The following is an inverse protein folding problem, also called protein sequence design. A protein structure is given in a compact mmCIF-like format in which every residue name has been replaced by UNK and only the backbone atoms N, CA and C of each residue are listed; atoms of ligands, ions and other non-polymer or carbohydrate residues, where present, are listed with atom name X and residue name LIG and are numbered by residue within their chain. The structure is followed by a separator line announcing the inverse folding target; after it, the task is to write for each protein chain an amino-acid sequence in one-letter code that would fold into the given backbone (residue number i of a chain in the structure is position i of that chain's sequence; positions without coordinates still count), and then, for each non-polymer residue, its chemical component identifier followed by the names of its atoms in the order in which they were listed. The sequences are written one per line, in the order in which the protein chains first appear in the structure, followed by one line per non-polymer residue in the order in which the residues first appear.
data_IF_684994477164
#
_entry.id   IF_684994477164
#
_cell.length_a   1.000
_cell.length_b   1.000
_cell.length_c   1.000
_cell.angle_alpha   90.00
_cell.angle_beta   90.00
_cell.angle_gamma   90.00
#
_symmetry.space_group_name_H-M   'P 1'
#
loop_
_entity.id
_entity.type
_entity.pdbx_description
1 polymer ?
#
# COMPACT_ATOMS: atom_id res chain seq x y z
N UNK A 1 15.41 30.95 5.34
CA UNK A 1 15.52 29.80 5.00
C UNK A 1 16.24 28.55 6.06
N UNK A 2 15.78 27.65 5.99
CA UNK A 2 16.79 26.44 7.38
C UNK A 2 17.68 26.01 6.93
N UNK A 3 18.44 25.76 7.76
CA UNK A 3 19.54 24.33 7.88
C UNK A 3 19.27 23.59 6.87
N UNK A 4 20.33 23.21 5.53
CA UNK A 4 20.63 21.74 5.30
C UNK A 4 20.29 20.65 5.74
N UNK A 5 21.54 20.68 6.98
CA UNK A 5 21.82 19.68 8.00
C UNK A 5 20.49 19.63 8.95
N UNK A 6 19.65 20.52 9.35
CA UNK A 6 18.89 19.97 10.12
C UNK A 6 17.89 19.73 9.52
N UNK A 7 17.32 20.47 7.89
CA UNK A 7 16.48 19.54 7.30
C UNK A 7 16.52 18.03 7.12
N UNK A 8 17.54 17.85 6.63
CA UNK A 8 18.57 16.26 6.44
C UNK A 8 18.39 15.19 7.80
N UNK A 9 18.61 15.81 8.56
CA UNK A 9 18.33 15.09 10.33
C UNK A 9 16.83 14.77 10.33
N UNK A 10 16.09 15.81 10.30
CA UNK A 10 14.44 15.71 10.59
C UNK A 10 13.58 14.88 9.57
N UNK A 11 14.39 15.02 8.40
CA UNK A 11 13.51 14.02 7.14
C UNK A 11 13.97 12.46 7.46
N UNK A 12 15.33 12.45 7.87
CA UNK A 12 15.68 10.71 8.14
C UNK A 12 15.20 10.38 9.42
N UNK A 13 14.65 11.10 10.50
CA UNK A 13 14.08 11.22 11.89
C UNK A 13 12.78 10.83 11.13
N UNK A 14 12.06 11.35 10.55
CA UNK A 14 10.68 11.04 10.14
C UNK A 14 10.57 9.64 9.14
N UNK A 15 11.58 9.33 7.90
CA UNK A 15 11.44 8.04 7.43
C UNK A 15 11.89 7.33 8.11
N UNK A 16 12.41 7.11 9.21
CA UNK A 16 13.25 6.02 10.13
C UNK A 16 11.74 5.55 11.25
N UNK A 17 10.72 6.73 11.16
CA UNK A 17 9.47 5.99 12.16
C UNK A 17 8.20 6.15 11.13
N UNK A 18 8.21 5.92 9.77
CA UNK A 18 7.28 5.57 9.44
C UNK A 18 6.53 4.65 9.60
N UNK A 19 5.54 4.53 9.70
CA UNK A 19 4.40 3.61 9.32
C UNK A 19 3.31 3.32 8.67
N UNK A 20 2.16 2.50 8.64
CA UNK A 20 1.95 2.66 7.54
C UNK A 20 0.40 3.55 7.77
N UNK A 21 -0.03 4.36 8.81
CA UNK A 21 -1.00 5.46 8.82
C UNK A 21 -1.08 6.45 7.54
N UNK A 22 -1.96 6.80 7.30
CA UNK A 22 -2.19 8.15 5.89
C UNK A 22 -1.25 9.26 7.06
N UNK A 23 -1.52 9.68 8.06
CA UNK A 23 -1.12 11.28 8.39
C UNK A 23 0.36 11.00 8.33
N UNK A 24 1.24 9.76 9.11
CA UNK A 24 2.97 9.50 8.99
C UNK A 24 3.20 9.75 7.53
N UNK A 25 2.79 8.83 6.19
CA UNK A 25 2.78 8.90 5.62
C UNK A 25 2.84 10.66 4.85
N UNK A 26 1.57 11.02 4.83
CA UNK A 26 1.29 12.54 4.30
C UNK A 26 2.10 13.73 5.05
N UNK A 27 2.15 13.50 6.63
CA UNK A 27 3.23 14.37 7.03
C UNK A 27 4.69 14.42 6.78
N UNK A 28 5.57 13.59 6.26
CA UNK A 28 6.40 13.00 5.44
C UNK A 28 6.79 13.85 3.99
N UNK A 29 5.74 13.36 3.22
CA UNK A 29 5.42 14.00 2.01
C UNK A 29 5.13 15.69 1.70
N UNK A 30 4.46 16.22 2.71
CA UNK A 30 4.42 17.79 3.09
C UNK A 30 5.64 18.33 3.52
N UNK A 31 6.53 17.45 4.36
CA UNK A 31 7.50 17.76 4.83
C UNK A 31 8.56 18.49 3.92
N UNK A 32 9.10 17.18 2.83
CA UNK A 32 9.58 16.98 1.48
C UNK A 32 9.38 18.38 0.73
N UNK A 33 8.04 18.39 0.70
CA UNK A 33 7.10 19.31 -0.39
C UNK A 33 7.59 20.46 -0.10
N UNK A 34 7.50 20.34 1.20
CA UNK A 34 7.99 22.61 1.81
C UNK A 34 9.11 22.45 1.93
N UNK A 35 10.61 22.01 1.88
CA UNK A 35 11.85 21.87 1.59
C UNK A 35 12.12 21.24 0.18
N UNK A 36 11.54 21.49 -0.95
CA UNK A 36 11.76 21.17 -1.87
C UNK A 36 13.28 21.83 -3.01
N UNK A 37 13.45 22.64 -2.25
CA UNK A 37 14.82 23.72 -2.57
C UNK A 37 15.99 22.54 -2.52
N UNK A 38 16.08 21.54 -1.35
CA UNK A 38 16.90 20.77 -1.04
C UNK A 38 16.47 19.12 -1.55
N UNK A 39 15.65 18.90 -2.97
CA UNK A 39 15.01 17.44 -3.51
C UNK A 39 16.25 16.52 -3.44
N UNK A 40 17.36 17.50 -3.80
CA UNK A 40 18.17 15.75 -4.27
C UNK A 40 19.11 15.54 -3.24
N UNK A 41 19.28 16.15 -1.64
CA UNK A 41 19.65 15.71 -0.27
C UNK A 41 18.46 14.46 0.12
N UNK A 42 17.13 15.49 0.20
CA UNK A 42 15.93 14.72 0.53
C UNK A 42 15.98 13.44 -0.20
N UNK A 43 15.91 13.53 -1.28
CA UNK A 43 15.63 11.72 -2.39
C UNK A 43 16.93 11.05 -1.57
N UNK A 44 18.26 11.56 -1.37
CA UNK A 44 19.27 10.67 -1.01
C UNK A 44 19.09 10.09 0.16
N UNK A 45 18.31 10.81 1.16
CA UNK A 45 17.85 10.05 2.25
C UNK A 45 16.15 9.05 2.43
N UNK A 46 15.93 9.33 1.31
CA UNK A 46 15.09 8.15 0.57
C UNK A 46 15.87 6.88 0.62
N UNK A 47 16.89 7.32 -0.52
CA UNK A 47 17.35 5.79 -1.26
C UNK A 47 18.20 5.39 0.55
N UNK A 48 18.91 6.00 1.35
CA UNK A 48 20.14 5.74 2.28
C UNK A 48 19.43 5.14 3.17
N UNK A 49 17.87 5.50 3.27
CA UNK A 49 16.85 4.64 4.49
C UNK A 49 16.16 3.62 3.77
N UNK A 50 16.03 3.37 2.42
CA UNK A 50 15.88 2.18 2.17
C UNK A 50 16.57 1.02 1.84
N UNK A 51 17.95 1.54 1.97
CA UNK A 51 19.27 0.41 2.39
C UNK A 51 19.42 -0.28 3.57
N UNK A 52 18.88 1.00 4.33
CA UNK A 52 19.34 1.13 6.27
C UNK A 52 18.18 0.37 7.26
N UNK A 53 17.05 0.57 6.68
CA UNK A 53 15.83 0.27 7.43
C UNK A 53 15.75 -1.54 6.96
N UNK A 54 14.60 -2.13 8.14
CA UNK A 54 14.28 -3.39 7.71
C UNK A 54 12.94 -3.34 6.67
N UNK A 55 12.69 -4.84 6.46
CA UNK A 55 11.41 -4.64 5.29
C UNK A 55 10.30 -4.19 5.54
N UNK A 56 9.77 -3.91 6.84
CA UNK A 56 8.92 -3.14 7.03
C UNK A 56 8.54 -1.77 6.97
N UNK A 57 9.87 -0.89 6.97
CA UNK A 57 9.79 0.07 7.04
C UNK A 57 9.93 0.08 5.60
N UNK A 58 10.66 -0.43 4.88
CA UNK A 58 11.31 -0.53 3.15
C UNK A 58 9.88 -0.31 2.63
N UNK A 59 8.63 -0.93 3.38
CA UNK A 59 7.11 -1.16 2.23
C UNK A 59 6.56 0.12 2.96
N UNK A 60 7.27 0.43 4.01
CA UNK A 60 6.30 2.01 4.66
C UNK A 60 6.66 3.44 3.49
N UNK A 61 8.13 2.87 3.33
CA UNK A 61 8.54 3.99 2.41
C UNK A 61 8.50 3.94 0.98
N UNK A 62 8.04 2.54 0.14
CA UNK A 62 7.30 2.47 -1.16
C UNK A 62 6.10 3.29 -0.75
N UNK A 63 5.43 3.13 -0.33
CA UNK A 63 3.98 3.58 -0.11
C UNK A 63 4.01 5.38 0.55
N UNK A 64 5.11 6.04 1.20
CA UNK A 64 5.23 7.35 1.41
C UNK A 64 5.94 7.78 -0.08
N UNK A 65 6.55 7.18 -1.10
CA UNK A 65 6.82 7.60 -1.92
C UNK A 65 5.62 7.82 -3.00
N UNK A 66 4.68 6.72 -3.26
CA UNK A 66 3.56 6.83 -4.04
C UNK A 66 2.66 8.21 -3.22
N UNK A 67 2.53 9.04 -1.88
CA UNK A 67 1.76 9.64 -1.48
C UNK A 67 2.71 11.42 -2.36
N UNK A 68 4.23 11.10 -2.16
CA UNK A 68 4.67 12.39 -2.20
C UNK A 68 4.66 12.90 -3.92
N UNK A 69 4.73 11.27 -4.20
CA UNK A 69 4.15 11.53 -6.27
C UNK A 69 3.16 12.09 -6.30
N UNK A 70 2.20 11.45 -5.64
CA UNK A 70 0.85 12.52 -5.99
C UNK A 70 0.21 13.94 -5.16
N UNK A 71 0.95 14.47 -4.59
CA UNK A 71 1.76 15.56 -4.19
C UNK A 71 2.05 16.59 -5.15
N UNK A 72 2.98 15.65 -5.37
CA UNK A 72 4.18 16.69 -6.42
C UNK A 72 3.15 16.97 -7.79
N UNK A 73 2.19 15.32 -8.00
CA UNK A 73 1.70 15.94 -9.85
C UNK A 73 0.69 16.79 -9.45
N UNK A 74 -0.13 16.76 -7.70
CA UNK A 74 -1.54 17.80 -7.77
C UNK A 74 -0.94 19.17 -7.44
N UNK A 75 0.62 19.54 -7.44
CA UNK A 75 0.76 20.58 -7.35
C UNK A 75 1.59 21.02 -8.94
N UNK A 76 1.82 20.19 -9.62
CA UNK A 76 2.01 20.52 -10.97
C UNK A 76 0.92 20.90 -12.01
N UNK A 77 0.19 20.05 -11.52
CA UNK A 77 -1.52 20.51 -12.31
C UNK A 77 -2.06 21.55 -11.47
N UNK A 78 -1.56 22.45 -10.97
CA UNK A 78 -2.22 23.57 -9.99
C UNK A 78 -1.12 24.65 -10.70
N UNK A 79 -0.23 23.93 -11.53
CA UNK A 79 0.43 25.08 -11.70
C UNK A 79 1.84 25.48 -11.43
N UNK A 80 2.47 24.90 -10.18
CA UNK A 80 3.75 24.71 -9.55
C UNK A 80 4.44 23.13 -9.81
N UNK A 81 4.90 23.14 -10.71
CA UNK A 81 6.12 22.49 -11.29
C UNK A 81 7.45 22.35 -10.52
N UNK A 82 7.79 22.83 -9.40
CA UNK A 82 8.92 22.86 -8.65
C UNK A 82 9.07 21.03 -7.84
N UNK A 83 8.34 20.74 -7.43
CA UNK A 83 8.19 19.46 -6.73
C UNK A 83 8.52 18.34 -7.79
N UNK A 84 8.70 18.62 -8.83
CA UNK A 84 8.40 17.37 -9.90
C UNK A 84 9.81 16.90 -10.51
N UNK A 85 10.88 17.70 -9.40
CA UNK A 85 12.02 16.86 -9.15
C UNK A 85 12.49 15.93 -8.64
N UNK A 86 11.55 15.76 -7.65
CA UNK A 86 10.88 14.55 -7.04
C UNK A 86 10.34 13.01 -7.62
N UNK A 87 9.91 13.26 -9.07
CA UNK A 87 9.23 12.59 -9.67
C UNK A 87 10.42 12.12 -10.68
N UNK A 88 11.17 13.06 -11.12
CA UNK A 88 12.10 12.72 -12.10
C UNK A 88 13.33 11.81 -11.49
N UNK A 89 13.34 12.17 -10.38
CA UNK A 89 15.00 11.53 -9.31
C UNK A 89 14.60 9.82 -9.50
N UNK A 90 13.34 9.77 -8.61
CA UNK A 90 12.53 8.69 -8.44
C UNK A 90 12.22 7.40 -9.88
N UNK A 91 11.51 8.63 -10.80
CA UNK A 91 11.44 7.62 -12.32
C UNK A 91 12.91 7.35 -12.44
N UNK A 92 14.19 7.92 -12.42
CA UNK A 92 16.03 7.38 -12.63
C UNK A 92 16.17 5.94 -11.85
N UNK A 93 15.56 6.22 -10.59
CA UNK A 93 16.36 5.23 -9.55
C UNK A 93 15.07 4.35 -9.52
N UNK A 94 13.85 4.23 -10.00
CA UNK A 94 12.55 2.64 -9.67
C UNK A 94 13.18 1.76 -9.69
N UNK A 95 13.84 1.25 -10.17
CA UNK A 95 14.39 -0.28 -10.45
C UNK A 95 15.25 -0.34 -8.80
N UNK A 96 16.49 0.47 -9.32
CA UNK A 96 16.90 0.38 -7.27
C UNK A 96 16.19 0.23 -6.36
N UNK A 97 14.74 1.01 -5.93
CA UNK A 97 14.03 1.52 -5.14
C UNK A 97 13.62 0.04 -5.55
N UNK A 98 12.39 -0.38 -6.45
CA UNK A 98 12.41 -1.66 -6.33
C UNK A 98 12.99 -3.23 -5.75
N UNK A 99 14.08 -3.28 -6.27
CA UNK A 99 14.90 -3.83 -5.80
C UNK A 99 14.90 -4.21 -4.09
N UNK A 100 15.71 -2.54 -3.21
CA UNK A 100 15.61 -2.54 -2.63
C UNK A 100 14.00 -3.41 -1.81
N UNK A 101 13.25 -2.94 -1.84
CA UNK A 101 11.88 -2.74 -1.15
C UNK A 101 11.81 -4.40 -1.08
N UNK A 102 11.29 -4.78 -2.48
CA UNK A 102 11.49 -6.55 -2.57
C UNK A 102 11.76 -7.70 -1.98
N UNK A 103 13.74 -7.02 -1.59
CA UNK A 103 14.47 -8.06 -1.23
C UNK A 103 14.83 -8.85 -1.72
N UNK A 104 15.66 -10.23 -1.32
CA UNK A 104 15.97 -11.39 -1.55
C UNK A 104 14.39 -12.39 -1.82
N UNK A 105 14.06 -12.41 -0.92
CA UNK A 105 12.47 -13.17 -0.34
C UNK A 105 11.58 -12.80 -0.86
N UNK A 106 11.53 -11.71 -1.68
CA UNK A 106 9.95 -11.18 -2.57
C UNK A 106 8.96 -10.66 -1.28
N UNK A 107 9.55 -10.78 -0.14
CA UNK A 107 8.38 -10.04 0.72
C UNK A 107 7.36 -8.97 0.44
N UNK A 108 7.87 -8.33 -0.27
CA UNK A 108 6.91 -6.66 -0.33
C UNK A 108 6.08 -6.81 -1.91
N UNK A 109 6.66 -7.59 -2.84
CA UNK A 109 5.92 -7.76 -4.28
C UNK A 109 4.64 -7.45 -4.24
N UNK A 110 3.81 -7.52 -3.79
CA UNK A 110 2.26 -6.98 -3.49
C UNK A 110 2.50 -5.48 -3.13
N UNK A 111 3.12 -4.97 -2.51
CA UNK A 111 3.13 -3.50 -2.05
C UNK A 111 3.78 -2.56 -3.35
N UNK A 112 4.57 -3.45 -3.62
CA UNK A 112 5.46 -2.67 -5.14
C UNK A 112 4.72 -2.55 -5.91
N UNK A 113 4.06 -3.66 -6.85
CA UNK A 113 2.98 -3.55 -7.68
C UNK A 113 1.59 -2.71 -7.50
N UNK A 114 1.07 -2.98 -6.09
CA UNK A 114 0.32 -1.88 -6.05
C UNK A 114 0.70 0.01 -6.60
N UNK A 115 2.21 0.03 -5.50
CA UNK A 115 2.25 1.39 -5.73
C UNK A 115 2.49 1.82 -7.40
N UNK A 116 3.35 0.55 -8.52
CA UNK A 116 3.55 0.73 -9.49
C UNK A 116 2.12 0.95 -10.42
N UNK A 117 1.22 0.21 -9.99
CA UNK A 117 0.01 0.87 -10.55
C UNK A 117 -0.77 2.44 -10.29
N UNK A 118 -0.56 2.73 -9.27
CA UNK A 118 -0.98 3.91 -8.92
C UNK A 118 0.29 5.24 -9.56
N UNK A 119 1.27 4.61 -9.77
CA UNK A 119 2.25 5.28 -10.53
C UNK A 119 2.27 5.51 -11.92
N UNK A 120 1.72 4.41 -12.52
CA UNK A 120 0.87 4.18 -13.90
C UNK A 120 -0.43 5.33 -13.66
N UNK A 121 -1.30 5.43 -13.35
CA UNK A 121 -2.21 5.71 -13.33
C UNK A 121 -2.08 7.08 -13.17
N UNK A 122 -1.22 7.82 -12.28
CA UNK A 122 -0.80 9.09 -11.87
C UNK A 122 -0.50 9.31 -13.45
N UNK A 123 0.10 8.77 -14.80
CA UNK A 123 1.39 9.27 -15.62
C UNK A 123 2.50 9.38 -15.50
N UNK A 124 2.96 8.67 -13.93
CA UNK A 124 4.83 9.06 -14.06
C UNK A 124 5.23 7.81 -14.49
N UNK A 125 5.02 6.78 -14.78
CA UNK A 125 5.45 5.78 -14.94
C UNK A 125 4.97 5.24 -16.10
N UNK A 126 5.36 5.24 -17.45
CA UNK A 126 4.42 4.58 -18.92
C UNK A 126 4.57 3.12 -18.45
N UNK A 127 3.26 2.63 -19.14
CA UNK A 127 2.50 1.43 -19.12
C UNK A 127 3.34 0.39 -19.56
N UNK A 128 4.22 0.31 -20.25
CA UNK A 128 4.98 -0.48 -20.89
C UNK A 128 6.57 -0.73 -19.60
N UNK A 129 7.17 0.32 -19.36
CA UNK A 129 7.69 0.28 -18.05
C UNK A 129 7.40 -0.66 -16.82
N UNK A 130 5.98 0.01 -16.60
CA UNK A 130 4.91 -1.20 -15.14
C UNK A 130 4.94 -2.18 -16.00
N UNK A 131 4.60 -2.79 -16.97
CA UNK A 131 4.66 -4.04 -17.61
C UNK A 131 5.78 -4.91 -17.35
N UNK A 132 7.01 -4.53 -17.94
CA UNK A 132 8.37 -4.74 -17.70
C UNK A 132 8.47 -5.22 -16.14
N UNK A 133 8.48 -4.40 -15.12
CA UNK A 133 8.65 -4.44 -13.69
C UNK A 133 7.83 -5.64 -12.85
N UNK A 134 6.62 -5.48 -13.55
CA UNK A 134 5.67 -6.68 -13.31
C UNK A 134 6.13 -8.38 -13.57
N UNK A 135 6.80 -7.91 -14.45
CA UNK A 135 7.27 -8.97 -14.86
C UNK A 135 7.94 -9.86 -14.76
N UNK A 136 9.25 -8.86 -13.85
CA UNK A 136 10.33 -9.14 -13.00
C UNK A 136 10.03 -9.91 -11.87
N UNK A 137 8.76 -8.97 -11.14
CA UNK A 137 8.42 -9.26 -9.99
C UNK A 137 7.80 -10.50 -9.80
N UNK A 138 7.24 -10.74 -10.98
CA UNK A 138 6.49 -12.03 -10.91
C UNK A 138 7.15 -13.12 -11.09
N UNK A 139 8.51 -13.06 -11.22
CA UNK A 139 10.12 -14.37 -10.99
C UNK A 139 10.35 -14.36 -9.47
N UNK A 140 10.07 -13.31 -8.78
CA UNK A 140 10.18 -13.05 -7.28
C UNK A 140 9.04 -13.47 -6.19
N UNK A 141 8.15 -13.50 -6.95
CA UNK A 141 7.20 -14.31 -6.10
C UNK A 141 7.28 -15.47 -5.22
N UNK A 142 7.29 -15.21 -4.55
CA UNK A 142 7.91 -16.82 -3.32
C UNK A 142 6.29 -16.84 -3.51
N UNK A 143 5.98 -18.52 -3.62
CA UNK A 143 4.89 -19.10 -3.42
C UNK A 143 5.14 -18.88 -1.88
N UNK A 144 3.73 -18.62 -1.05
CA UNK A 144 3.92 -19.15 0.43
C UNK A 144 3.88 -20.28 0.49
N UNK A 145 4.19 -20.76 1.81
CA UNK A 145 4.35 -22.74 1.44
C UNK A 145 3.41 -22.87 1.70
N UNK A 146 2.05 -21.91 2.69
CA UNK A 146 0.87 -22.31 2.99
C UNK A 146 0.04 -22.43 1.74
N UNK A 147 -0.14 -21.46 0.70
CA UNK A 147 -0.85 -21.20 -0.51
C UNK A 147 -0.41 -22.43 -1.06
N UNK A 148 0.75 -23.05 -1.38
CA UNK A 148 1.19 -24.01 -2.38
C UNK A 148 0.40 -25.75 -2.08
N UNK A 149 -0.13 -25.39 -0.66
CA UNK A 149 -0.68 -26.64 -0.05
C UNK A 149 -2.31 -26.50 -0.25
N UNK A 150 -3.00 -26.46 -2.02
CA UNK A 150 -4.54 -26.29 -1.71
C UNK A 150 -4.58 -28.15 -1.49
N UNK A 151 -4.86 -28.72 -0.71
CA UNK A 151 -5.41 -29.64 -0.24
C UNK A 151 -6.21 -29.99 0.58
N UNK A 152 -7.37 -30.31 -0.02
CA UNK A 152 -8.69 -30.29 0.67
C UNK A 152 -8.93 -31.62 1.01
N UNK A 153 -8.28 -31.83 2.07
CA UNK A 153 -8.71 -32.87 3.22
C UNK A 153 -8.12 -32.76 4.53
N UNK A 154 -8.80 -32.43 5.30
CA UNK A 154 -9.32 -32.46 6.65
C UNK A 154 -8.47 -33.54 7.25
N UNK A 155 -7.56 -34.57 8.29
CA UNK A 155 -6.75 -34.96 8.81
C UNK A 155 -5.69 -34.55 9.90
N UNK A 156 -6.15 -33.68 10.51
CA UNK A 156 -5.40 -33.61 11.66
C UNK A 156 -4.51 -35.02 12.53
N UNK A 157 -2.90 -35.17 12.43
CA UNK A 157 -2.09 -36.16 13.30
C UNK A 157 -1.04 -34.84 13.70
N UNK A 158 -1.44 -35.20 15.06
CA UNK A 158 -0.44 -34.36 16.18
C UNK A 158 1.28 -35.28 15.71
N UNK A 159 1.98 -34.68 14.37
CA UNK A 159 3.44 -35.44 14.86
C UNK A 159 4.51 -35.00 14.06
N UNK A 160 5.30 -34.35 15.09
CA UNK A 160 6.71 -34.31 15.33
C UNK A 160 7.18 -33.33 14.10
N UNK A 161 7.55 -31.80 14.25
CA UNK A 161 7.74 -30.94 13.08
C UNK A 161 9.86 -31.91 13.16
N UNK A 162 9.97 -32.37 12.54
CA UNK A 162 11.37 -32.85 11.99
C UNK A 162 12.43 -31.16 12.25
N UNK A 163 13.30 -30.85 12.60
CA UNK A 163 14.30 -29.68 12.64
C UNK A 163 14.81 -30.35 11.78
N UNK A 164 14.83 -29.88 9.72
CA UNK A 164 15.40 -29.50 9.35
C UNK A 164 16.54 -28.50 9.11
N UNK A 165 17.68 -29.01 8.82
CA UNK A 165 18.68 -27.30 9.16
C UNK A 165 19.10 -26.81 7.89
N UNK A 166 18.78 -25.56 7.78
CA UNK A 166 19.13 -24.99 6.36
C UNK A 166 17.99 -23.42 6.00
N UNK A 167 19.16 -22.36 6.24
CA UNK A 167 18.28 -21.07 5.97
C UNK A 167 18.68 -20.16 7.13
N UNK A 168 19.43 -19.84 6.84
CA UNK A 168 19.83 -18.58 7.93
C UNK A 168 19.01 -17.54 8.11
N UNK A 169 17.88 -17.33 7.71
CA UNK A 169 16.93 -15.88 7.40
C UNK A 169 17.01 -15.54 9.59
N UNK A 170 17.47 -14.63 9.76
CA UNK A 170 17.44 -14.14 10.92
C UNK A 170 15.79 -14.30 11.18
N UNK A 171 14.86 -14.79 12.09
CA UNK A 171 13.80 -15.09 12.33
C UNK A 171 13.51 -13.41 13.16
N UNK A 172 12.65 -13.21 12.77
CA UNK A 172 12.03 -11.71 13.01
C UNK A 172 11.65 -11.46 14.45
N UNK A 173 11.73 -10.66 15.05
CA UNK A 173 11.69 -10.63 16.32
C UNK A 173 9.82 -10.75 16.67
N UNK A 174 9.41 -10.79 17.79
CA UNK A 174 7.94 -11.57 18.05
C UNK A 174 7.32 -10.23 17.73
N UNK A 175 7.61 -9.08 18.27
CA UNK A 175 7.33 -7.88 18.44
C UNK A 175 7.25 -7.07 16.96
N UNK A 176 8.21 -7.45 16.21
CA UNK A 176 8.53 -6.68 14.89
C UNK A 176 7.27 -7.40 14.04
N UNK A 177 7.48 -8.69 14.37
CA UNK A 177 6.42 -10.03 13.34
C UNK A 177 4.70 -9.24 13.58
N UNK A 178 4.26 -9.28 15.36
CA UNK A 178 3.02 -8.28 15.44
C UNK A 178 2.93 -7.04 14.84
N UNK A 179 3.95 -5.69 15.17
CA UNK A 179 3.93 -4.74 14.37
C UNK A 179 3.49 -4.93 12.64
N UNK A 180 4.06 -5.90 12.47
CA UNK A 180 3.87 -5.71 10.45
C UNK A 180 2.83 -6.34 10.09
N UNK A 181 2.26 -7.20 11.53
CA UNK A 181 0.63 -7.45 11.10
C UNK A 181 0.10 -6.51 11.65
N UNK A 182 -0.25 -6.07 12.07
CA UNK A 182 -0.80 -4.64 12.79
C UNK A 182 -0.91 -3.62 11.44
N UNK A 183 0.44 -3.34 11.02
CA UNK A 183 0.42 -2.46 9.66
C UNK A 183 -0.40 -3.14 8.50
N UNK A 184 0.16 -4.20 8.11
CA UNK A 184 -1.09 -4.54 7.49
C UNK A 184 -2.66 -4.70 7.28
N UNK A 185 -3.01 -5.04 8.45
CA UNK A 185 -4.21 -5.07 8.88
C UNK A 185 -4.82 -3.79 8.99
N UNK A 186 -3.96 -2.83 8.97
CA UNK A 186 -4.36 -1.09 8.85
C UNK A 186 -4.15 -0.38 7.45
N UNK A 187 -3.52 -1.06 6.70
CA UNK A 187 -3.80 -0.84 5.08
C UNK A 187 -4.85 -1.41 4.40
N UNK A 188 -5.33 -2.90 4.84
CA UNK A 188 -6.56 -3.51 4.84
C UNK A 188 -8.20 -3.02 4.78
N UNK A 189 -7.59 -2.41 6.16
CA UNK A 189 -8.86 -2.17 7.03
C UNK A 189 -8.98 -0.40 5.63
N UNK A 190 -7.85 0.55 5.73
CA UNK A 190 -8.50 2.00 4.87
C UNK A 190 -8.69 1.46 3.29
N UNK A 191 -8.36 0.22 2.81
CA UNK A 191 -8.61 -0.09 1.57
C UNK A 191 -9.83 -0.45 1.61
N UNK A 192 -10.84 -0.49 2.40
CA UNK A 192 -11.80 -0.95 2.77
C UNK A 192 -13.26 0.21 3.12
N UNK A 193 -12.35 1.42 3.60
CA UNK A 193 -13.04 2.34 4.41
C UNK A 193 -13.47 3.38 3.08
N UNK A 194 -12.91 3.42 1.97
CA UNK A 194 -13.58 4.16 0.39
C UNK A 194 -13.92 3.09 -0.46
N UNK A 195 -14.38 2.36 -0.11
CA UNK A 195 -15.03 1.04 -0.94
C UNK A 195 -16.52 1.61 -1.44
N UNK A 196 -17.15 1.99 -0.49
CA UNK A 196 -18.76 2.28 -0.56
C UNK A 196 -18.74 3.58 -1.03
N UNK A 197 -17.76 4.53 -1.07
CA UNK A 197 -17.77 5.98 -1.44
C UNK A 197 -18.56 6.31 -2.62
N UNK A 198 -19.44 6.81 -3.43
CA UNK A 198 -19.62 6.94 -4.58
C UNK A 198 -19.15 8.99 -5.08
N UNK A 199 -18.30 9.54 -5.68
CA UNK A 199 -18.07 10.48 -6.04
C UNK A 199 -19.01 10.41 -7.16
N UNK A 200 -19.89 11.73 -7.35
CA UNK A 200 -20.34 12.26 -8.49
C UNK A 200 -21.56 13.06 -7.56
N UNK A 201 -22.06 14.21 -8.40
CA UNK A 201 -22.85 14.81 -8.45
C UNK A 201 -24.01 14.19 -9.50
N UNK A 202 -24.89 13.74 -9.53
CA UNK A 202 -25.97 13.58 -10.53
C UNK A 202 -26.49 11.54 -10.54
N UNK A 203 -26.19 10.77 -11.40
CA UNK A 203 -26.56 9.62 -12.16
C UNK A 203 -25.32 8.65 -11.98
N UNK A 204 -24.48 8.75 -11.58
CA UNK A 204 -23.04 8.43 -11.06
C UNK A 204 -23.08 7.04 -10.26
N UNK A 205 -24.28 7.47 -9.01
CA UNK A 205 -24.79 6.45 -8.39
C UNK A 205 -25.49 5.29 -8.76
N UNK A 206 -26.44 6.03 -9.73
CA UNK A 206 -27.36 5.31 -10.68
C UNK A 206 -27.08 3.99 -11.64
N UNK A 207 -26.01 4.77 -12.24
CA UNK A 207 -24.99 3.88 -13.24
C UNK A 207 -23.88 2.91 -12.18
N UNK A 208 -23.27 3.38 -11.43
CA UNK A 208 -22.73 2.02 -10.77
C UNK A 208 -23.17 0.53 -10.20
N UNK A 209 -24.46 1.34 -9.83
CA UNK A 209 -25.50 0.22 -9.26
C UNK A 209 -26.30 -0.43 -10.46
N UNK A 210 -26.39 0.02 -11.23
CA UNK A 210 -27.03 -0.67 -13.01
C UNK A 210 -25.94 -1.54 -13.11
N UNK A 211 -24.46 -1.39 -13.24
CA UNK A 211 -23.53 -1.93 -14.13
C UNK A 211 -22.97 -3.18 -12.54
N UNK A 212 -23.49 -3.07 -11.72
CA UNK A 212 -22.33 -3.84 -9.73
C UNK A 212 -23.73 -4.62 -9.61
N UNK A 213 -25.27 -4.47 -9.40
CA UNK A 213 -25.87 -5.21 -9.18
C UNK A 213 -26.25 -6.17 -9.25
N UNK A 214 -25.93 -7.38 -8.26
CA UNK A 214 -26.12 -9.14 -8.30
C UNK A 214 -27.89 -9.24 -8.98
N UNK A 215 -28.18 -9.86 -9.13
CA UNK A 215 -29.53 -10.72 -9.58
C UNK A 215 -30.00 -11.12 -8.15
N UNK A 216 -31.76 -10.75 -8.29
CA UNK A 216 -32.00 -11.31 -6.97
C UNK A 216 -31.85 -12.78 -6.09
N UNK A 217 -31.46 -13.09 -5.27
CA UNK A 217 -30.92 -13.93 -4.61
C UNK A 217 -32.08 -14.52 -3.31
N UNK A 218 -31.53 -15.72 -2.45
CA UNK A 218 -32.46 -16.07 -1.88
C UNK A 218 -32.76 -15.34 -0.43
N UNK A 219 -31.24 -14.60 -0.21
CA UNK A 219 -30.97 -13.71 0.81
C UNK A 219 -31.82 -12.43 1.04
N UNK A 220 -32.20 -11.99 -0.27
CA UNK A 220 -32.80 -10.59 -0.55
C UNK A 220 -34.29 -11.17 -0.15
N UNK A 221 -35.31 -12.40 -0.59
CA UNK A 221 -36.78 -12.67 0.20
C UNK A 221 -36.03 -12.71 1.48
N UNK A 222 -34.86 -13.31 1.91
CA UNK A 222 -34.80 -13.46 3.69
C UNK A 222 -35.39 -11.95 3.95
N UNK A 223 -34.92 -11.13 3.79
CA UNK A 223 -34.73 -9.64 3.79
C UNK A 223 -36.14 -9.02 3.73
N UNK A 224 -36.35 -9.07 2.66
CA UNK A 224 -37.98 -8.71 1.98
C UNK A 224 -38.76 -9.33 3.58
N UNK A 225 -38.94 -10.12 3.65
CA UNK A 225 -39.55 -11.61 4.43
C UNK A 225 -39.65 -10.71 5.97
N UNK A 226 -38.43 -10.49 6.56
CA UNK A 226 -38.09 -9.84 7.82
C UNK A 226 -38.29 -8.19 7.82
N UNK A 227 -38.31 -7.79 6.64
CA UNK A 227 -38.80 -6.51 6.83
C UNK A 227 -39.83 -6.25 6.25
N UNK A 228 -40.79 -7.16 6.39
CA UNK A 228 -42.44 -7.09 6.14
C UNK A 228 -42.72 -7.40 7.47
N UNK A 229 -42.24 -8.70 8.24
CA UNK A 229 -42.68 -8.50 9.72
C UNK A 229 -42.45 -7.40 10.40
N UNK A 230 -41.00 -6.88 10.41
CA UNK A 230 -40.79 -5.56 11.01
C UNK A 230 -41.97 -4.35 11.52
N UNK A 231 -42.41 -4.13 9.78
CA UNK A 231 -43.58 -3.34 9.42
C UNK A 231 -44.81 -3.71 9.99
N UNK A 232 -44.75 -5.04 10.25
CA UNK A 232 -46.28 -5.42 10.38
C UNK A 232 -46.25 -5.05 12.04
N UNK A 233 -45.20 -5.34 12.75
CA UNK A 233 -44.95 -5.32 14.68
C UNK A 233 -45.19 -3.64 14.84
N UNK A 234 -44.46 -2.62 13.54
CA UNK A 234 -44.50 -1.35 13.92
C UNK A 234 -46.25 -0.66 13.93
N UNK A 235 -47.08 -0.94 12.92
CA UNK A 235 -48.04 -0.92 13.19
C UNK A 235 -49.30 -1.57 14.17
N UNK A 236 -49.04 -2.34 14.40
CA UNK A 236 -49.87 -3.03 15.59
C UNK A 236 -49.39 -2.77 17.16
N UNK A 237 -48.04 -2.17 17.15
CA UNK A 237 -47.55 -1.86 18.63
C UNK A 237 -46.91 -0.11 18.60
N UNK A 238 -46.98 0.22 17.90
CA UNK A 238 -46.21 2.01 17.51
C UNK A 238 -47.42 2.43 17.33
#
# INVERSE_FOLDING_TARGET
MADPFEVRQRFTTLLAHLNASHNSLHKAALYALKNREMDEDLHSCILEQLERTNMNTRANIMFFIECLCEYAVKDNTNGDASAMGYVRMLQRDILAVVECVVGSEGANVRVVRKVLRTLEGLNILMKETVQELEAVLKSREVAHPFLATGDVNGKESPGKAARGPAGGGQRMGKREIEQRIEEDRERHKRLRESIWAVNGDGYEELERLWEEASDIGEDDYVTAREDAEERRRVIAFG
#
